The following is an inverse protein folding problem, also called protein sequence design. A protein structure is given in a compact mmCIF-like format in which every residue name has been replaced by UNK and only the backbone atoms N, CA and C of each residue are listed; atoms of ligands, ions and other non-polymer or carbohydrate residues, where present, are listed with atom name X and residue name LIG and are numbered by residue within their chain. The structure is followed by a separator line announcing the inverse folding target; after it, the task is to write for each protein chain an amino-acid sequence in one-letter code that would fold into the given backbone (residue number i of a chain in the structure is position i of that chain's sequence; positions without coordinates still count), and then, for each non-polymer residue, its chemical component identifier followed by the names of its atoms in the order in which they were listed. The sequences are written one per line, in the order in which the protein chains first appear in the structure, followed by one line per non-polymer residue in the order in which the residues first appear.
data_IF_949776431960
#
_entry.id   IF_949776431960
#
_cell.length_a   1.000
_cell.length_b   1.000
_cell.length_c   1.000
_cell.angle_alpha   90.00
_cell.angle_beta   90.00
_cell.angle_gamma   90.00
#
_symmetry.space_group_name_H-M   'P 1'
#
loop_
_entity.id
_entity.type
_entity.pdbx_description
1 polymer ?
#
# COMPACT_ATOMS: atom_id res chain seq x y z
N UNK A 1 -68.46 4.98 31.56
CA UNK A 1 -67.36 5.99 32.04
C UNK A 1 -66.26 4.17 32.48
N UNK A 2 -65.42 4.05 31.65
CA UNK A 2 -64.34 3.07 31.61
C UNK A 2 -63.25 3.57 30.88
N UNK A 3 -62.12 4.17 31.65
CA UNK A 3 -60.50 4.67 31.31
C UNK A 3 -59.77 3.03 30.94
N UNK A 4 -59.11 3.35 29.88
CA UNK A 4 -58.60 2.68 28.86
C UNK A 4 -56.87 3.40 29.37
N UNK A 5 -56.04 2.78 30.53
CA UNK A 5 -54.76 3.59 30.39
C UNK A 5 -53.76 2.84 29.71
N UNK A 6 -52.90 3.50 28.83
CA UNK A 6 -52.23 3.08 27.67
C UNK A 6 -50.95 3.10 28.26
N UNK A 7 -50.31 2.01 28.47
CA UNK A 7 -49.18 2.06 29.02
C UNK A 7 -47.89 2.24 27.99
N UNK A 8 -47.34 3.28 27.80
CA UNK A 8 -46.30 2.98 26.90
C UNK A 8 -44.82 2.68 27.09
N UNK A 9 -44.53 1.81 26.52
CA UNK A 9 -43.09 0.85 26.60
C UNK A 9 -41.78 1.82 25.63
N UNK A 10 -41.28 2.60 26.25
CA UNK A 10 -39.86 2.85 26.42
C UNK A 10 -39.30 1.59 25.95
N UNK A 11 -38.72 1.37 24.81
CA UNK A 11 -37.82 0.61 24.44
C UNK A 11 -36.53 1.28 24.18
N UNK A 12 -35.57 0.59 25.30
CA UNK A 12 -34.40 1.49 25.51
C UNK A 12 -33.81 0.66 24.70
N UNK A 13 -33.25 1.10 23.49
CA UNK A 13 -32.34 0.58 22.84
C UNK A 13 -30.36 0.76 23.21
N UNK A 14 -30.37 0.07 24.17
CA UNK A 14 -28.56 0.15 24.62
C UNK A 14 -27.74 -0.11 23.03
N UNK A 15 -27.30 0.94 23.46
CA UNK A 15 -26.28 1.18 22.80
C UNK A 15 -25.22 0.02 23.04
N UNK A 16 -24.79 -1.13 22.29
CA UNK A 16 -24.02 -2.09 22.31
C UNK A 16 -23.04 -1.47 22.09
N UNK A 17 -21.57 -1.47 23.31
CA UNK A 17 -20.30 -0.62 22.91
C UNK A 17 -20.13 -1.24 21.61
N UNK A 18 -19.35 -0.58 20.50
CA UNK A 18 -18.41 -0.89 19.74
C UNK A 18 -17.24 -1.63 20.20
N UNK A 19 -17.04 -2.94 19.91
CA UNK A 19 -16.16 -3.57 20.34
C UNK A 19 -15.05 -2.91 19.80
N UNK A 20 -13.77 -1.81 20.84
CA UNK A 20 -12.60 -1.42 20.77
C UNK A 20 -12.14 -3.02 20.14
N UNK A 21 -11.17 -2.60 19.49
CA UNK A 21 -9.86 -4.02 18.67
C UNK A 21 -9.25 -3.82 19.89
N UNK A 22 -8.85 -5.13 20.60
CA UNK A 22 -7.85 -5.50 21.64
C UNK A 22 -6.99 -5.28 20.75
N UNK A 23 -6.16 -4.09 20.58
CA UNK A 23 -4.53 -3.97 20.56
C UNK A 23 -3.61 -3.92 21.35
N UNK A 24 -2.78 -4.24 21.74
CA UNK A 24 -1.87 -4.23 22.71
C UNK A 24 -0.34 -3.43 21.76
N UNK A 25 0.35 -2.56 22.20
CA UNK A 25 1.70 -2.73 21.74
C UNK A 25 2.68 -2.47 22.90
N UNK A 26 4.00 -3.23 22.57
CA UNK A 26 5.37 -2.82 23.53
C UNK A 26 6.90 -2.78 22.58
N UNK A 27 7.36 -2.71 23.39
CA UNK A 27 8.74 -2.41 22.64
C UNK A 27 9.85 -3.31 23.62
N UNK A 28 10.66 -4.32 22.92
CA UNK A 28 11.56 -5.31 23.95
C UNK A 28 12.35 -4.38 24.01
N UNK A 29 14.08 -4.70 24.95
CA UNK A 29 14.91 -3.75 25.18
C UNK A 29 15.77 -3.40 23.72
N UNK A 30 15.90 -4.66 22.88
CA UNK A 30 16.11 -4.41 21.53
C UNK A 30 16.16 -3.75 20.93
N UNK A 31 14.99 -2.96 20.66
CA UNK A 31 14.35 -1.68 20.35
C UNK A 31 13.03 -2.25 19.45
N UNK A 32 13.06 -3.69 19.00
CA UNK A 32 11.70 -4.40 18.19
C UNK A 32 10.39 -3.93 18.90
N UNK A 33 9.31 -2.79 18.09
CA UNK A 33 8.07 -2.75 18.31
C UNK A 33 7.50 -4.10 18.38
N UNK A 34 6.02 -4.29 19.03
CA UNK A 34 5.21 -5.57 19.25
C UNK A 34 4.10 -4.84 19.00
N UNK A 35 3.20 -5.59 17.98
CA UNK A 35 1.35 -5.15 18.08
C UNK A 35 1.32 -6.58 17.72
N UNK A 36 0.20 -6.51 19.29
CA UNK A 36 -0.91 -7.76 19.08
C UNK A 36 -2.46 -7.36 19.22
N UNK A 37 -3.05 -8.24 18.06
CA UNK A 37 -4.39 -8.35 17.57
C UNK A 37 -4.85 -9.16 18.08
N UNK A 38 -6.12 -8.98 19.49
CA UNK A 38 -6.45 -10.52 19.91
C UNK A 38 -7.99 -10.73 19.05
N UNK A 39 -7.96 -12.13 18.70
CA UNK A 39 -8.86 -12.32 17.63
C UNK A 39 -9.07 -14.07 17.85
N UNK A 40 -10.47 -14.66 18.71
CA UNK A 40 -10.19 -15.92 19.73
C UNK A 40 -11.77 -16.09 18.54
N UNK A 41 -12.12 -16.02 17.34
CA UNK A 41 -12.82 -16.58 16.38
C UNK A 41 -12.73 -17.70 16.08
N UNK A 42 -11.10 -18.02 15.63
CA UNK A 42 -10.73 -19.25 15.14
C UNK A 42 -9.36 -19.19 15.68
N UNK A 43 -8.91 -20.71 16.01
CA UNK A 43 -7.49 -21.26 16.58
C UNK A 43 -6.24 -21.04 15.39
N UNK A 44 -6.47 -19.66 14.93
CA UNK A 44 -5.61 -19.39 13.59
C UNK A 44 -4.48 -17.92 14.05
N UNK A 45 -3.17 -17.85 13.71
CA UNK A 45 -2.61 -16.68 13.98
C UNK A 45 -2.11 -16.18 12.40
N UNK A 46 -2.18 -14.78 12.44
CA UNK A 46 -1.11 -14.13 11.66
C UNK A 46 -0.16 -13.39 12.18
N UNK A 47 1.13 -14.21 11.77
CA UNK A 47 2.27 -13.44 12.44
C UNK A 47 3.44 -12.65 11.19
N UNK A 48 3.84 -11.48 11.49
CA UNK A 48 4.28 -10.88 10.43
C UNK A 48 5.38 -9.79 11.09
N UNK A 49 6.29 -9.66 10.56
CA UNK A 49 7.61 -8.93 10.55
C UNK A 49 8.15 -7.82 9.36
N UNK A 50 7.94 -6.66 9.95
CA UNK A 50 7.98 -5.66 9.03
C UNK A 50 8.98 -5.34 9.12
N UNK A 51 10.35 -4.90 8.14
CA UNK A 51 11.60 -4.70 8.04
C UNK A 51 11.29 -2.65 7.36
N UNK A 52 11.21 -1.68 8.51
CA UNK A 52 11.09 -0.18 7.82
C UNK A 52 12.22 0.04 6.77
N UNK A 53 12.73 -0.62 5.90
CA UNK A 53 13.33 -0.74 4.35
C UNK A 53 12.85 -1.21 3.76
N UNK A 54 12.44 -0.20 2.46
CA UNK A 54 12.32 -0.74 1.33
C UNK A 54 12.91 0.19 -0.04
N UNK A 55 12.25 -0.10 -1.38
CA UNK A 55 12.91 0.35 -2.32
C UNK A 55 13.32 2.05 -2.59
N UNK A 56 12.68 2.53 -1.68
CA UNK A 56 13.03 4.11 -1.52
C UNK A 56 14.09 4.43 -0.77
N UNK A 57 14.67 3.33 0.18
CA UNK A 57 16.06 3.68 0.84
C UNK A 57 17.03 2.89 0.01
N UNK A 58 17.08 2.56 -1.32
CA UNK A 58 17.90 1.93 -1.54
C UNK A 58 18.97 2.98 -2.19
N UNK A 59 20.38 3.10 -2.64
CA UNK A 59 21.08 3.51 -2.97
C UNK A 59 21.18 3.73 -4.83
N UNK A 60 21.12 4.89 -4.83
CA UNK A 60 21.32 5.31 -6.61
C UNK A 60 22.07 3.98 -7.85
N UNK A 61 22.00 3.78 -8.04
CA UNK A 61 22.21 2.99 -9.31
C UNK A 61 22.02 1.08 -8.41
N UNK A 62 21.47 1.17 -7.89
CA UNK A 62 21.52 -0.37 -7.07
C UNK A 62 19.94 -0.78 -6.90
N UNK A 63 19.11 -0.10 -7.64
CA UNK A 63 17.90 -0.18 -7.49
C UNK A 63 17.29 -1.53 -8.09
N UNK A 64 16.02 -2.01 -6.75
CA UNK A 64 15.88 -3.55 -6.82
C UNK A 64 16.39 -4.25 -5.49
N UNK A 65 17.55 -3.91 -4.73
CA UNK A 65 18.61 -4.65 -4.24
C UNK A 65 17.61 -4.91 -2.68
N UNK A 66 16.55 -4.14 -2.17
CA UNK A 66 15.17 -4.55 -1.71
C UNK A 66 14.20 -5.66 -1.42
N UNK A 67 14.14 -5.62 -3.02
CA UNK A 67 13.14 -7.16 -3.15
C UNK A 67 13.95 -8.15 -3.65
N UNK A 68 15.12 -8.12 -4.08
CA UNK A 68 15.58 -9.19 -4.30
C UNK A 68 16.30 -9.80 -3.05
N UNK A 69 16.49 -8.88 -1.89
CA UNK A 69 17.16 -9.44 -0.42
C UNK A 69 15.63 -10.36 -0.44
N UNK A 70 14.59 -9.70 -0.08
CA UNK A 70 13.03 -10.56 -0.33
C UNK A 70 13.14 -11.93 -0.42
N UNK A 71 13.57 -12.34 -1.78
CA UNK A 71 13.86 -13.72 -2.53
C UNK A 71 14.45 -14.33 -1.78
N UNK A 72 15.88 -13.59 -1.57
CA UNK A 72 17.11 -14.47 -1.05
C UNK A 72 16.64 -14.80 0.59
N UNK A 73 15.54 -13.88 1.45
CA UNK A 73 15.57 -14.71 2.98
C UNK A 73 14.64 -15.59 2.60
N UNK A 74 14.10 -16.31 1.73
CA UNK A 74 13.86 -18.03 1.99
C UNK A 74 14.72 -19.04 1.45
N UNK A 75 16.41 -18.43 0.90
CA UNK A 75 17.21 -19.28 0.93
C UNK A 75 17.64 -20.01 2.14
N UNK A 76 18.37 -20.24 2.71
CA UNK A 76 18.80 -20.39 4.25
C UNK A 76 19.91 -20.18 4.94
N UNK A 77 19.62 -20.40 6.61
CA UNK A 77 20.02 -19.84 7.50
C UNK A 77 21.24 -21.01 7.85
N UNK A 78 22.11 -21.02 9.30
CA UNK A 78 23.04 -21.38 9.83
C UNK A 78 21.88 -22.89 10.46
N UNK A 79 20.63 -22.81 10.62
CA UNK A 79 19.65 -23.80 11.30
C UNK A 79 18.64 -23.97 10.33
N UNK A 80 18.49 -23.79 9.13
CA UNK A 80 17.85 -23.99 7.99
C UNK A 80 18.25 -24.18 6.46
N UNK A 81 17.62 -25.30 5.97
CA UNK A 81 18.48 -25.61 4.22
C UNK A 81 17.56 -24.52 3.75
N UNK A 82 17.93 -24.44 2.63
CA UNK A 82 17.43 -23.55 1.49
C UNK A 82 15.78 -24.11 1.46
N UNK A 83 15.03 -23.22 1.41
CA UNK A 83 13.43 -23.51 1.22
C UNK A 83 12.68 -24.42 2.45
N UNK A 84 13.34 -24.50 2.90
CA UNK A 84 13.00 -25.19 4.16
C UNK A 84 11.98 -24.68 5.44
N UNK A 85 12.24 -23.78 5.43
CA UNK A 85 11.06 -22.38 5.81
C UNK A 85 9.72 -22.72 5.74
N UNK A 86 9.83 -22.40 4.27
CA UNK A 86 8.17 -22.36 3.42
C UNK A 86 8.00 -23.66 3.52
N UNK A 87 8.66 -25.16 3.44
CA UNK A 87 8.23 -26.19 3.25
C UNK A 87 7.67 -26.95 5.14
N UNK A 88 8.14 -26.03 6.10
CA UNK A 88 7.88 -26.71 7.30
C UNK A 88 6.43 -25.97 7.91
N UNK A 89 6.42 -24.45 7.06
CA UNK A 89 5.57 -23.73 7.50
C UNK A 89 3.81 -24.66 6.79
N UNK A 90 4.32 -25.14 5.43
CA UNK A 90 3.28 -25.45 4.81
C UNK A 90 2.72 -27.38 4.94
N UNK A 91 4.06 -28.20 6.05
CA UNK A 91 3.77 -29.21 6.33
C UNK A 91 2.94 -29.26 7.89
N UNK A 92 3.09 -27.90 8.72
CA UNK A 92 2.26 -27.52 9.65
C UNK A 92 0.70 -26.90 8.92
N UNK A 93 0.46 -27.18 8.23
CA UNK A 93 -0.71 -26.34 7.38
C UNK A 93 -0.98 -24.52 7.11
N UNK A 94 -0.06 -24.37 7.43
CA UNK A 94 0.56 -23.01 6.95
C UNK A 94 0.55 -22.52 5.61
N UNK A 95 0.41 -21.19 5.59
CA UNK A 95 0.99 -20.79 4.69
C UNK A 95 2.06 -19.21 4.54
N UNK A 96 3.08 -19.08 3.91
CA UNK A 96 4.02 -17.90 4.02
C UNK A 96 4.10 -17.41 2.71
N UNK A 97 4.56 -15.93 2.70
CA UNK A 97 4.88 -15.21 1.86
C UNK A 97 5.83 -13.70 2.16
N UNK A 98 6.01 -13.23 1.49
CA UNK A 98 7.01 -11.70 1.22
C UNK A 98 6.22 -10.70 0.08
N UNK A 99 6.36 -9.06 1.14
CA UNK A 99 6.47 -8.45 -0.10
C UNK A 99 7.47 -7.11 0.05
N UNK A 100 7.63 -6.41 -0.74
CA UNK A 100 8.49 -5.13 -0.78
C UNK A 100 7.88 -4.06 -1.36
N UNK A 101 7.88 -2.70 -0.76
CA UNK A 101 7.30 -1.42 -0.85
C UNK A 101 8.56 -0.41 -1.24
N UNK A 102 7.84 1.00 -1.31
CA UNK A 102 9.05 1.68 -1.38
C UNK A 102 9.48 1.92 0.17
N UNK A 103 8.28 1.64 0.99
CA UNK A 103 9.02 2.29 2.46
C UNK A 103 9.06 1.31 3.27
N UNK A 104 8.57 -0.02 3.06
CA UNK A 104 8.66 -1.22 4.13
C UNK A 104 9.02 -2.97 3.44
N UNK A 105 9.57 -3.45 3.99
CA UNK A 105 9.81 -4.92 3.94
C UNK A 105 8.69 -5.92 4.25
N UNK A 106 8.06 -6.85 4.06
CA UNK A 106 7.27 -7.57 5.35
C UNK A 106 7.40 -8.93 5.07
N UNK A 107 7.36 -9.94 5.79
CA UNK A 107 7.15 -11.57 5.74
C UNK A 107 6.30 -11.44 7.02
N UNK A 108 5.21 -12.80 6.65
CA UNK A 108 4.14 -13.17 7.34
C UNK A 108 4.29 -14.72 7.01
N UNK A 109 3.49 -15.28 8.12
CA UNK A 109 2.73 -16.42 8.00
C UNK A 109 0.92 -16.61 8.49
N UNK A 110 0.30 -17.57 7.94
CA UNK A 110 -0.64 -17.66 9.01
C UNK A 110 -0.60 -19.02 8.95
N UNK A 111 -0.80 -19.53 10.11
CA UNK A 111 -0.69 -20.70 10.91
C UNK A 111 -1.69 -21.20 11.97
N UNK A 112 -1.71 -21.78 12.17
CA UNK A 112 -2.55 -22.31 13.54
C UNK A 112 -2.01 -22.12 15.06
N UNK A 113 -2.88 -21.73 15.81
CA UNK A 113 -2.26 -20.46 17.15
C UNK A 113 -1.08 -21.41 17.95
N UNK A 114 -1.23 -22.92 17.82
CA UNK A 114 -0.66 -23.90 18.14
C UNK A 114 1.38 -23.85 17.71
N UNK A 115 1.29 -23.26 16.60
CA UNK A 115 2.72 -23.32 15.95
C UNK A 115 3.11 -21.94 16.05
N UNK A 116 2.70 -20.74 16.73
CA UNK A 116 3.02 -19.47 16.54
C UNK A 116 4.91 -19.39 16.69
N UNK A 117 4.81 -20.02 18.43
CA UNK A 117 6.24 -20.35 18.75
C UNK A 117 7.09 -21.28 17.54
N UNK A 118 7.25 -21.85 16.52
CA UNK A 118 7.59 -22.26 15.74
C UNK A 118 8.08 -21.43 14.82
N UNK A 119 7.01 -20.55 14.84
CA UNK A 119 7.30 -19.22 13.10
C UNK A 119 8.47 -18.12 13.99
N UNK A 120 7.75 -18.15 15.08
CA UNK A 120 8.71 -16.79 15.78
C UNK A 120 10.24 -17.41 15.82
N UNK A 121 10.22 -18.67 16.06
CA UNK A 121 11.76 -19.15 16.07
C UNK A 121 12.81 -18.95 14.72
N UNK A 122 11.77 -19.73 13.79
CA UNK A 122 12.23 -19.56 12.37
C UNK A 122 12.75 -18.35 12.10
N UNK A 123 11.61 -17.14 12.29
CA UNK A 123 11.97 -16.01 11.69
C UNK A 123 13.01 -14.66 12.47
N UNK A 124 12.99 -15.46 13.71
CA UNK A 124 14.34 -14.74 14.80
C UNK A 124 15.61 -14.73 13.93
N UNK A 125 15.42 -16.31 13.75
CA UNK A 125 16.74 -16.97 12.87
C UNK A 125 16.75 -16.19 11.70
N UNK A 126 16.26 -16.04 10.29
CA UNK A 126 16.50 -15.53 9.42
C UNK A 126 16.85 -14.17 9.43
N UNK A 127 16.12 -13.61 10.88
CA UNK A 127 16.59 -12.04 10.93
C UNK A 127 18.24 -11.56 10.72
N UNK A 128 18.73 -12.71 11.45
CA UNK A 128 20.05 -12.17 11.41
C UNK A 128 21.11 -13.18 11.24
N UNK A 129 20.75 -15.06 10.39
CA UNK A 129 21.69 -15.37 10.46
C UNK A 129 21.36 -16.07 8.80
N UNK A 130 21.11 -14.96 8.55
CA UNK A 130 20.87 -15.70 6.78
C UNK A 130 22.26 -15.84 6.26
N UNK A 131 22.62 -17.19 5.75
CA UNK A 131 23.48 -17.97 4.82
C UNK A 131 23.33 -17.62 3.32
N UNK A 132 24.05 -16.86 2.74
CA UNK A 132 23.55 -17.30 1.05
C UNK A 132 24.70 -17.95 0.20
N UNK A 133 24.97 -18.66 -0.63
CA UNK A 133 25.97 -18.75 -1.14
C UNK A 133 26.19 -18.23 -2.53
N UNK A 134 26.80 -18.06 -3.08
CA UNK A 134 27.09 -17.68 -4.80
C UNK A 134 26.38 -17.86 -5.41
N UNK A 135 26.19 -19.82 -5.41
CA UNK A 135 24.84 -20.12 -6.07
C UNK A 135 23.26 -20.19 -6.09
N UNK A 136 22.92 -19.65 -4.85
CA UNK A 136 21.72 -19.03 -4.44
C UNK A 136 21.87 -17.70 -4.59
N UNK A 137 22.71 -16.64 -4.79
CA UNK A 137 22.45 -15.30 -5.79
C UNK A 137 22.39 -15.47 -6.76
N UNK A 138 22.81 -16.45 -7.49
CA UNK A 138 23.06 -16.27 -8.86
C UNK A 138 21.40 -16.97 -9.32
N UNK A 139 21.14 -18.12 -9.12
CA UNK A 139 19.95 -18.54 -9.79
C UNK A 139 18.80 -17.75 -9.07
N UNK A 140 19.15 -16.71 -8.05
CA UNK A 140 17.87 -15.85 -7.58
C UNK A 140 17.81 -14.72 -8.89
N UNK A 141 19.12 -14.49 -8.87
CA UNK A 141 18.96 -13.38 -10.18
C UNK A 141 17.69 -13.66 -11.22
N UNK A 142 18.25 -14.84 -11.80
CA UNK A 142 17.25 -15.47 -13.18
C UNK A 142 15.84 -15.81 -12.28
N UNK A 143 15.37 -16.17 -11.16
CA UNK A 143 13.99 -16.47 -10.75
C UNK A 143 13.15 -14.24 -10.96
N UNK A 144 14.11 -13.68 -10.36
CA UNK A 144 13.65 -12.08 -10.45
C UNK A 144 14.00 -11.96 -12.14
N UNK A 145 14.53 -11.55 -12.66
CA UNK A 145 14.36 -11.35 -14.13
C UNK A 145 13.20 -12.20 -14.80
N UNK A 146 13.02 -13.14 -14.54
CA UNK A 146 11.94 -13.74 -14.95
C UNK A 146 10.66 -13.10 -14.56
N UNK A 147 10.68 -12.83 -13.67
CA UNK A 147 9.60 -12.07 -12.50
C UNK A 147 9.12 -10.61 -13.33
N UNK A 148 10.22 -10.25 -13.22
CA UNK A 148 10.32 -9.21 -14.16
C UNK A 148 9.49 -8.87 -15.65
N UNK A 149 10.04 -10.07 -16.33
CA UNK A 149 9.93 -10.51 -17.74
C UNK A 149 8.92 -10.12 -17.46
N UNK A 150 7.99 -11.38 -16.78
CA UNK A 150 6.24 -11.40 -16.48
C UNK A 150 5.23 -10.88 -16.37
N UNK A 151 5.89 -9.80 -15.17
CA UNK A 151 4.87 -8.61 -14.67
C UNK A 151 4.90 -7.56 -14.91
N UNK A 152 5.90 -7.41 -15.96
CA UNK A 152 6.53 -5.98 -16.29
C UNK A 152 6.63 -6.25 -17.89
N UNK A 153 7.87 -6.51 -18.20
CA UNK A 153 8.01 -6.36 -19.88
C UNK A 153 6.99 -7.30 -20.23
N UNK A 154 6.68 -8.21 -20.38
CA UNK A 154 5.26 -8.65 -20.87
C UNK A 154 3.94 -7.57 -21.01
N UNK A 155 4.02 -6.79 -20.08
CA UNK A 155 2.59 -5.83 -20.26
C UNK A 155 2.84 -4.25 -20.19
N UNK A 156 2.00 -3.49 -21.45
CA UNK A 156 2.42 -2.94 -21.61
C UNK A 156 1.73 -1.63 -20.64
N UNK A 157 1.06 -1.86 -19.74
CA UNK A 157 0.21 -0.95 -18.69
C UNK A 157 1.44 -1.03 -17.52
N UNK A 158 1.77 -2.22 -17.09
CA UNK A 158 2.87 -2.25 -16.39
C UNK A 158 4.58 -1.16 -17.04
N UNK A 159 4.54 -1.41 -17.94
CA UNK A 159 5.81 -0.74 -18.55
C UNK A 159 5.46 1.50 -18.56
N UNK A 160 4.30 1.03 -18.99
CA UNK A 160 3.98 2.85 -18.76
C UNK A 160 3.54 2.99 -17.87
N UNK A 161 3.14 2.36 -16.82
CA UNK A 161 3.32 2.44 -15.21
C UNK A 161 4.52 3.20 -14.95
N UNK A 162 5.75 2.09 -15.23
CA UNK A 162 6.99 2.67 -14.28
C UNK A 162 8.42 4.36 -15.56
N UNK A 163 6.78 4.31 -16.65
CA UNK A 163 7.40 5.14 -16.97
C UNK A 163 7.01 6.74 -16.90
N UNK A 164 5.43 6.38 -16.19
CA UNK A 164 4.77 7.49 -15.57
C UNK A 164 5.32 7.63 -14.04
N UNK A 165 5.56 6.77 -13.58
CA UNK A 165 6.39 7.24 -11.74
C UNK A 165 7.21 7.52 -12.40
N UNK A 166 8.01 7.52 -13.38
CA UNK A 166 9.81 8.29 -13.54
C UNK A 166 9.66 9.58 -14.03
N UNK A 167 8.37 10.05 -14.72
CA UNK A 167 7.95 11.07 -14.75
C UNK A 167 7.19 11.94 -13.96
N UNK A 168 6.84 11.31 -12.72
CA UNK A 168 6.03 12.17 -12.13
C UNK A 168 7.05 12.15 -11.13
N UNK A 169 7.87 11.76 -10.44
CA UNK A 169 9.14 12.22 -9.76
C UNK A 169 10.20 12.35 -10.10
N UNK A 170 10.64 13.68 -10.09
CA UNK A 170 12.04 14.05 -11.09
C UNK A 170 13.12 13.56 -9.99
N UNK A 171 13.08 13.40 -8.77
CA UNK A 171 14.55 13.22 -8.07
C UNK A 171 13.96 12.87 -6.75
N UNK A 172 12.24 11.97 -6.07
CA UNK A 172 12.52 11.23 -5.43
C UNK A 172 12.30 9.81 -5.37
N UNK A 173 12.76 9.01 -5.08
CA UNK A 173 13.33 7.61 -5.16
C UNK A 173 11.59 6.70 -5.17
N UNK A 174 10.51 7.38 -5.17
CA UNK A 174 8.99 6.83 -5.79
C UNK A 174 8.80 7.08 -7.16
N UNK A 175 9.99 7.44 -8.05
CA UNK A 175 10.10 7.18 -9.21
C UNK A 175 10.68 5.92 -9.45
N UNK A 176 11.65 5.27 -8.91
CA UNK A 176 12.18 4.31 -9.25
C UNK A 176 11.59 2.62 -9.09
N UNK A 177 10.95 1.49 -10.16
CA UNK A 177 10.60 0.53 -9.82
C UNK A 177 10.82 0.08 -8.51
N UNK A 178 10.39 -0.76 -7.60
CA UNK A 178 10.10 -1.72 -6.94
C UNK A 178 11.25 -3.01 -6.95
N UNK A 179 10.87 -3.23 -8.03
CA UNK A 179 11.93 -4.70 -8.59
C UNK A 179 13.03 -3.91 -9.43
N UNK A 180 13.50 -3.00 -9.28
CA UNK A 180 14.68 -2.40 -10.04
C UNK A 180 14.46 -2.16 -11.33
N UNK A 181 15.04 -1.00 -11.71
CA UNK A 181 15.75 -1.24 -13.32
C UNK A 181 16.41 -2.39 -13.75
N UNK A 182 16.33 -2.83 -14.82
CA UNK A 182 16.80 -4.08 -15.25
C UNK A 182 18.04 -4.07 -15.30
N UNK A 183 19.19 -3.02 -15.61
CA UNK A 183 20.14 -2.59 -16.19
C UNK A 183 21.05 -2.59 -14.41
N UNK A 184 20.51 -1.94 -13.53
CA UNK A 184 21.17 -1.81 -12.44
C UNK A 184 21.18 -3.43 -11.55
N UNK A 185 19.70 -4.20 -11.54
CA UNK A 185 19.65 -5.66 -11.25
C UNK A 185 20.96 -6.96 -11.53
N UNK A 186 21.12 -6.01 -13.02
CA UNK A 186 22.15 -6.92 -13.51
C UNK A 186 23.32 -6.77 -12.85
N UNK A 187 23.62 -5.39 -12.33
CA UNK A 187 25.23 -4.73 -11.59
C UNK A 187 25.11 -5.00 -10.39
N UNK A 188 24.19 -5.31 -9.57
CA UNK A 188 24.11 -6.19 -8.08
C UNK A 188 24.96 -7.06 -7.93
N UNK A 189 25.60 -7.19 -6.83
CA UNK A 189 26.41 -8.53 -6.55
C UNK A 189 25.77 -9.16 -5.10
N UNK A 190 25.90 -9.99 -4.81
CA UNK A 190 26.00 -10.79 -3.70
C UNK A 190 26.47 -10.07 -2.05
N UNK A 191 27.46 -8.89 -2.34
CA UNK A 191 27.66 -7.91 -1.44
C UNK A 191 26.95 -7.01 -1.10
N UNK A 192 26.12 -6.65 -2.47
CA UNK A 192 25.65 -5.59 -1.82
C UNK A 192 24.32 -5.87 -1.22
N UNK A 193 23.66 -7.10 -1.36
CA UNK A 193 22.40 -7.72 -1.04
C UNK A 193 22.84 -7.94 0.68
N UNK A 194 24.11 -8.58 0.92
CA UNK A 194 24.55 -8.85 1.79
C UNK A 194 24.39 -7.72 3.13
N UNK A 195 24.93 -6.84 2.54
CA UNK A 195 25.01 -5.27 2.83
C UNK A 195 23.90 -4.75 3.49
N UNK A 196 23.01 -5.02 2.36
CA UNK A 196 21.65 -4.50 3.02
C UNK A 196 20.95 -5.31 3.94
N UNK A 197 21.33 -6.42 3.82
CA UNK A 197 20.89 -7.47 4.42
C UNK A 197 21.49 -6.17 6.55
N UNK A 198 22.54 -6.56 6.73
CA UNK A 198 23.26 -6.43 7.83
C UNK A 198 22.98 -4.78 8.08
N UNK A 199 22.39 -3.99 7.64
CA UNK A 199 22.32 -2.39 7.85
C UNK A 199 21.10 -2.44 8.11
N UNK A 200 19.96 -3.16 7.67
CA UNK A 200 18.63 -2.92 7.60
C UNK A 200 17.89 -4.14 8.79
N UNK A 201 18.14 -5.54 8.23
CA UNK A 201 17.46 -6.64 9.08
C UNK A 201 18.02 -6.15 10.67
N UNK A 202 17.68 -5.92 11.38
CA UNK A 202 17.48 -5.53 12.60
C UNK A 202 16.77 -5.32 13.54
N UNK A 203 16.33 -6.21 14.97
CA UNK A 203 14.97 -6.04 15.83
C UNK A 203 14.44 -4.55 15.83
N UNK A 204 15.74 -3.30 16.25
CA UNK A 204 15.51 -2.20 16.55
C UNK A 204 15.28 -1.23 15.13
N UNK A 205 15.18 -1.91 13.89
CA UNK A 205 14.44 -1.81 12.81
C UNK A 205 13.19 -2.45 12.24
N UNK A 206 12.58 -3.05 12.95
CA UNK A 206 11.43 -3.97 12.79
C UNK A 206 10.40 -3.66 13.84
N UNK A 207 9.22 -4.03 13.27
CA UNK A 207 8.26 -4.10 13.67
C UNK A 207 7.19 -5.63 13.68
N UNK A 208 7.35 -6.17 14.69
CA UNK A 208 6.24 -7.58 14.99
C UNK A 208 5.16 -7.13 15.31
N UNK A 209 3.96 -8.03 14.44
CA UNK A 209 2.79 -8.29 14.35
C UNK A 209 2.17 -9.40 14.65
N UNK A 210 1.47 -9.36 15.64
CA UNK A 210 0.93 -10.72 15.83
C UNK A 210 -0.85 -10.64 16.36
N UNK A 211 -1.87 -11.27 14.97
CA UNK A 211 -3.11 -11.05 14.79
C UNK A 211 -3.82 -12.67 15.38
N UNK A 212 -4.98 -12.86 16.24
CA UNK A 212 -5.35 -14.27 16.06
C UNK A 212 -5.85 -14.53 17.65
N UNK A 213 -5.69 -16.42 17.58
CA UNK A 213 -5.98 -16.88 18.86
C UNK A 213 -4.55 -16.73 19.41
N UNK A 214 -4.30 -15.59 20.57
CA UNK A 214 -3.47 -15.39 20.74
C UNK A 214 -3.58 -14.17 22.09
N UNK A 215 -2.70 -14.06 23.40
CA UNK A 215 -2.84 -13.28 24.33
C UNK A 215 -1.66 -12.67 24.33
N UNK A 216 -1.88 -10.95 24.69
CA UNK A 216 -0.38 -10.03 24.47
C UNK A 216 0.69 -10.50 25.45
N UNK A 217 0.46 -11.31 26.58
CA UNK A 217 1.19 -11.70 27.66
C UNK A 217 1.87 -13.15 26.37
N UNK A 218 1.50 -14.26 26.17
CA UNK A 218 1.89 -15.30 25.49
C UNK A 218 3.05 -14.76 24.07
N UNK A 219 2.67 -13.69 23.98
CA UNK A 219 3.69 -12.91 22.24
C UNK A 219 4.37 -12.47 22.89
N UNK A 220 4.57 -11.48 23.77
CA UNK A 220 5.62 -11.00 25.03
C UNK A 220 6.80 -11.73 25.24
N UNK A 221 6.23 -13.16 26.24
CA UNK A 221 6.99 -14.10 26.43
C UNK A 221 7.69 -14.58 25.14
N UNK A 222 7.22 -15.23 23.67
CA UNK A 222 7.77 -15.54 23.13
C UNK A 222 8.71 -14.57 22.62
N UNK A 223 8.32 -13.34 22.13
CA UNK A 223 9.11 -12.21 21.41
C UNK A 223 10.47 -12.22 22.18
N UNK A 224 10.57 -11.75 23.64
CA UNK A 224 11.24 -11.70 24.68
C UNK A 224 12.38 -13.34 24.53
N UNK A 225 11.96 -14.41 24.49
CA UNK A 225 12.47 -15.63 24.36
C UNK A 225 13.80 -15.69 22.86
N UNK A 226 12.86 -15.00 21.90
CA UNK A 226 13.41 -15.32 20.25
C UNK A 226 13.60 -14.44 19.80
N UNK A 227 13.10 -13.09 19.80
CA UNK A 227 14.43 -11.61 18.80
C UNK A 227 14.97 -11.22 20.28
N UNK A 228 14.69 -11.32 21.60
CA UNK A 228 14.93 -10.91 22.88
C UNK A 228 16.42 -10.82 23.06
N UNK A 229 17.32 -12.22 22.40
CA UNK A 229 19.00 -12.10 22.53
C UNK A 229 19.09 -11.19 21.39
N UNK A 230 18.06 -11.02 20.02
CA UNK A 230 18.94 -10.75 18.84
C UNK A 230 19.92 -9.05 19.49
N UNK A 231 21.28 -8.65 18.49
CA UNK A 231 21.63 -7.64 18.85
C UNK A 231 20.94 -6.50 17.86
N UNK A 232 20.91 -5.36 18.51
CA UNK A 232 20.37 -4.25 17.45
C UNK A 232 21.26 -3.90 16.51
N UNK A 233 21.10 -3.21 15.80
CA UNK A 233 22.18 -1.95 14.90
C UNK A 233 22.59 -0.79 15.32
N UNK A 234 23.70 -0.86 15.61
CA UNK A 234 24.72 0.20 16.58
C UNK A 234 24.32 0.95 14.60
N UNK A 235 24.33 0.98 14.16
CA UNK A 235 24.94 1.66 12.70
C UNK A 235 22.99 1.99 11.78
N UNK A 236 22.07 1.95 12.47
CA UNK A 236 20.94 2.17 11.50
C UNK A 236 21.10 3.55 10.49
N UNK A 237 20.80 3.68 9.29
CA UNK A 237 20.87 4.48 8.29
C UNK A 237 19.95 5.58 9.00
N UNK A 238 20.02 6.70 8.80
CA UNK A 238 19.08 7.92 9.05
C UNK A 238 17.77 7.84 7.49
N UNK A 239 16.91 7.67 7.58
CA UNK A 239 15.49 7.83 6.09
C UNK A 239 16.06 9.06 6.18
N UNK A 240 16.63 9.89 6.00
CA UNK A 240 16.61 10.75 5.11
C UNK A 240 16.87 11.10 3.54
N UNK A 241 15.59 10.99 3.80
CA UNK A 241 15.30 10.81 1.78
C UNK A 241 15.72 11.97 1.06
N UNK A 242 15.71 12.02 -0.03
CA UNK A 242 15.44 13.88 -0.92
C UNK A 242 14.09 13.90 -1.39
N UNK A 243 13.59 15.04 -1.24
CA UNK A 243 12.40 15.72 -1.35
C UNK A 243 12.11 15.95 -2.93
N UNK A 244 11.25 15.47 -3.43
CA UNK A 244 10.72 15.87 -4.82
C UNK A 244 10.55 17.63 -4.94
N UNK A 245 11.58 18.20 -5.58
CA UNK A 245 11.13 19.85 -6.16
C UNK A 245 9.87 19.99 -6.62
N UNK A 246 9.30 20.95 -6.72
CA UNK A 246 7.86 21.52 -7.32
C UNK A 246 7.65 21.21 -8.32
N UNK A 247 6.53 20.85 -9.09
CA UNK A 247 6.42 20.60 -10.27
C UNK A 247 6.22 21.72 -10.42
N UNK A 248 6.58 22.62 -11.78
CA UNK A 248 5.88 24.06 -12.24
C UNK A 248 5.67 24.35 -13.66
N UNK A 249 5.80 23.12 -14.51
CA UNK A 249 5.16 22.23 -15.63
C UNK A 249 4.68 21.21 -15.62
N UNK A 250 3.48 21.33 -16.69
CA UNK A 250 2.45 20.02 -16.88
C UNK A 250 3.55 19.03 -18.02
N UNK A 251 3.87 17.70 -17.51
CA UNK A 251 4.32 16.56 -18.48
C UNK A 251 3.21 15.77 -18.77
N UNK A 252 3.60 15.44 -19.92
CA UNK A 252 2.87 14.63 -20.88
C UNK A 252 3.70 13.53 -21.46
N UNK A 253 3.11 12.26 -21.65
CA UNK A 253 3.87 11.01 -22.42
C UNK A 253 3.26 9.97 -22.89
N UNK A 254 3.79 9.55 -24.16
CA UNK A 254 2.32 8.99 -25.08
C UNK A 254 3.45 7.57 -24.98
N UNK A 255 2.84 6.26 -24.59
CA UNK A 255 3.22 4.89 -24.58
C UNK A 255 2.63 4.13 -25.80
N UNK A 256 3.20 4.01 -26.64
CA UNK A 256 2.40 3.40 -28.00
C UNK A 256 3.55 1.77 -28.19
N UNK A 257 2.15 0.73 -27.94
CA UNK A 257 2.53 -0.88 -27.51
C UNK A 257 1.46 -1.17 -28.49
N UNK A 258 1.46 -1.94 -29.56
CA UNK A 258 0.96 -2.85 -30.17
C UNK A 258 0.37 -3.88 -29.50
N UNK A 259 0.43 -4.32 -28.31
CA UNK A 259 -0.49 -5.44 -27.56
C UNK A 259 -1.39 -4.67 -26.75
N UNK A 260 -1.18 -3.31 -26.93
CA UNK A 260 -2.09 -3.06 -26.19
C UNK A 260 -3.80 -2.94 -26.59
N UNK A 261 -4.78 -3.80 -25.65
CA UNK A 261 -5.68 -3.97 -25.65
C UNK A 261 -6.80 -2.89 -25.45
N UNK A 262 -6.76 -2.09 -25.00
CA UNK A 262 -8.06 -1.44 -24.95
C UNK A 262 -6.84 0.07 -23.82
N UNK A 263 -6.76 1.53 -25.00
CA UNK A 263 -6.33 2.48 -24.71
C UNK A 263 -6.66 3.34 -23.73
N UNK A 264 -5.95 4.15 -22.64
CA UNK A 264 -6.97 5.08 -21.83
C UNK A 264 -5.57 6.26 -21.40
N UNK A 265 -6.16 7.24 -20.71
CA UNK A 265 -5.72 8.34 -20.22
C UNK A 265 -5.61 8.28 -18.70
N UNK A 266 -4.33 8.71 -18.53
CA UNK A 266 -3.82 8.75 -16.83
C UNK A 266 -3.52 10.03 -16.58
N UNK A 267 -4.08 10.60 -15.32
CA UNK A 267 -3.34 11.82 -14.95
C UNK A 267 -2.73 11.59 -13.89
N UNK A 268 -2.15 12.16 -12.91
CA UNK A 268 -0.96 11.95 -11.65
C UNK A 268 -0.87 13.47 -11.24
N UNK A 269 -1.24 13.86 -10.40
CA UNK A 269 -1.01 14.68 -9.26
C UNK A 269 -0.55 14.57 -8.09
N UNK A 270 1.24 15.30 -7.87
CA UNK A 270 1.89 14.78 -6.45
C UNK A 270 0.54 15.63 -5.47
N UNK A 271 0.65 15.17 -4.16
CA UNK A 271 -0.08 14.83 -3.10
C UNK A 271 0.18 14.49 -2.03
N UNK A 272 0.00 15.71 -0.77
CA UNK A 272 0.59 14.64 0.49
C UNK A 272 0.08 13.57 0.95
N UNK A 273 1.26 13.31 1.57
CA UNK A 273 0.47 11.41 2.10
C UNK A 273 0.29 12.25 3.83
N UNK A 274 -0.60 10.87 4.59
CA UNK A 274 -0.90 10.80 5.49
C UNK A 274 0.40 11.34 6.89
N UNK A 275 0.03 11.97 7.34
CA UNK A 275 1.23 12.98 8.35
C UNK A 275 0.44 12.14 9.74
N UNK A 276 1.81 11.06 10.65
CA UNK A 276 1.49 11.04 11.67
C UNK A 276 1.10 12.27 12.79
N UNK A 277 0.01 11.71 13.74
CA UNK A 277 -0.37 13.17 14.41
C UNK A 277 -1.38 14.19 13.25
N UNK A 278 -1.29 14.11 12.21
CA UNK A 278 -1.66 15.61 11.66
C UNK A 278 -2.43 14.76 10.05
N UNK A 279 -3.74 13.89 10.36
CA UNK A 279 -4.39 12.90 9.43
C UNK A 279 -5.17 13.76 8.51
N UNK A 280 -5.49 15.10 8.63
CA UNK A 280 -6.80 15.67 7.85
C UNK A 280 -6.49 16.14 6.59
N UNK A 281 -5.59 16.30 6.82
CA UNK A 281 -5.65 16.74 4.60
C UNK A 281 -5.60 15.31 3.88
N UNK A 282 -5.17 13.98 4.82
CA UNK A 282 -5.19 13.10 3.27
C UNK A 282 -6.28 12.31 3.89
N UNK A 283 -7.34 12.30 4.96
CA UNK A 283 -8.82 11.88 4.90
C UNK A 283 -9.94 12.98 3.97
N UNK A 284 -9.18 14.29 3.89
CA UNK A 284 -9.95 14.69 2.88
C UNK A 284 -9.90 14.44 1.18
N UNK A 285 -8.66 14.17 0.94
CA UNK A 285 -7.97 13.68 -0.34
C UNK A 285 -8.44 12.15 -0.41
N UNK A 286 -8.76 11.30 0.33
CA UNK A 286 -9.15 9.75 1.06
C UNK A 286 -10.87 10.54 0.06
N UNK A 287 -11.69 11.09 0.69
CA UNK A 287 -12.96 11.30 0.63
C UNK A 287 -13.26 11.71 -0.85
N UNK A 288 -12.59 12.68 -1.07
CA UNK A 288 -11.95 13.45 -2.69
C UNK A 288 -11.88 12.27 -3.38
N UNK A 289 -10.95 11.71 -3.44
CA UNK A 289 -11.17 10.29 -4.38
C UNK A 289 -12.20 9.29 -4.41
N UNK A 290 -13.21 9.13 -3.54
CA UNK A 290 -14.04 7.90 -3.19
C UNK A 290 -15.66 9.12 -3.79
N UNK A 291 -15.19 10.37 -3.93
CA UNK A 291 -16.65 11.41 -4.39
C UNK A 291 -16.30 11.29 -5.96
N UNK A 292 -15.20 11.33 -6.15
CA UNK A 292 -14.66 11.35 -7.76
C UNK A 292 -15.31 10.02 -8.38
N UNK A 293 -13.83 9.23 -8.23
CA UNK A 293 -14.05 7.90 -8.74
C UNK A 293 -13.84 6.45 -7.93
N UNK A 294 -14.58 7.10 -7.02
CA UNK A 294 -15.32 5.88 -5.89
C UNK A 294 -16.33 4.37 -6.70
N UNK A 295 -17.35 4.67 -5.92
CA UNK A 295 -18.34 3.41 -6.87
C UNK A 295 -18.90 4.36 -8.26
N UNK A 296 -18.86 3.65 -9.51
CA UNK A 296 -19.20 4.17 -11.09
C UNK A 296 -20.72 4.49 -10.99
N UNK A 297 -21.12 4.18 -10.13
CA UNK A 297 -22.71 4.34 -10.56
C UNK A 297 -23.08 5.76 -9.76
N UNK A 298 -22.31 5.90 -8.37
CA UNK A 298 -22.55 7.43 -7.47
C UNK A 298 -21.65 8.42 -7.23
N UNK A 299 -20.07 7.70 -7.96
CA UNK A 299 -19.02 8.93 -8.14
C UNK A 299 -19.24 10.12 -9.26
N UNK A 300 -18.66 11.12 -9.20
CA UNK A 300 -19.02 12.04 -10.08
C UNK A 300 -18.44 11.98 -11.44
N UNK A 301 -17.41 11.42 -11.58
CA UNK A 301 -16.42 10.56 -13.04
C UNK A 301 -17.73 9.72 -13.92
N UNK A 302 -17.76 8.99 -12.56
CA UNK A 302 -18.75 7.33 -13.56
C UNK A 302 -20.25 8.62 -13.92
N UNK A 303 -20.80 9.04 -12.90
CA UNK A 303 -22.06 9.51 -13.40
C UNK A 303 -22.11 10.66 -14.89
N UNK A 304 -20.69 11.26 -14.86
CA UNK A 304 -20.70 12.54 -15.80
C UNK A 304 -20.05 11.77 -17.03
N UNK A 305 -19.31 10.98 -17.01
CA UNK A 305 -18.12 10.17 -18.11
C UNK A 305 -18.88 9.14 -18.38
N UNK A 306 -19.35 8.30 -17.60
CA UNK A 306 -20.20 6.93 -18.12
C UNK A 306 -21.33 6.67 -18.65
N UNK A 307 -21.92 7.41 -17.58
CA UNK A 307 -23.65 7.18 -17.56
C UNK A 307 -24.24 8.37 -18.35
N UNK A 308 -23.30 9.66 -18.04
CA UNK A 308 -24.29 10.93 -18.65
C UNK A 308 -23.54 10.83 -20.11
N UNK A 309 -22.30 11.95 -20.21
CA UNK A 309 -22.00 11.63 -22.14
C UNK A 309 -21.83 10.31 -22.56
N UNK A 310 -21.62 9.41 -21.86
CA UNK A 310 -20.95 7.47 -22.61
C UNK A 310 -20.00 8.35 -23.18
N UNK A 311 -19.07 9.36 -22.73
CA UNK A 311 -17.70 9.42 -23.85
C UNK A 311 -16.48 8.46 -22.83
N UNK A 312 -16.78 7.69 -21.60
CA UNK A 312 -15.64 6.57 -21.03
C UNK A 312 -16.67 5.50 -20.99
N UNK A 313 -15.84 4.58 -21.07
CA UNK A 313 -16.47 3.09 -20.33
C UNK A 313 -16.06 2.82 -19.04
N UNK A 314 -14.84 3.55 -18.40
CA UNK A 314 -14.67 3.74 -17.25
C UNK A 314 -14.20 4.67 -16.73
N UNK A 315 -14.49 5.23 -15.59
CA UNK A 315 -13.18 6.69 -15.10
C UNK A 315 -13.08 6.22 -13.68
N UNK A 316 -12.07 6.39 -13.30
CA UNK A 316 -11.84 6.35 -11.71
C UNK A 316 -10.81 7.31 -11.14
N UNK A 317 -10.96 7.36 -9.81
CA UNK A 317 -9.90 8.54 -8.99
C UNK A 317 -9.25 8.06 -7.81
N UNK A 318 -7.94 7.74 -7.41
CA UNK A 318 -7.00 7.06 -6.39
C UNK A 318 -6.58 8.14 -5.71
N UNK A 319 -6.75 7.76 -4.47
CA UNK A 319 -5.11 8.50 -3.79
C UNK A 319 -5.29 7.36 -2.27
N UNK A 320 -4.03 7.52 -2.00
CA UNK A 320 -3.35 6.51 -1.01
C UNK A 320 -2.31 7.47 -0.42
N UNK A 321 -2.66 7.83 0.58
CA UNK A 321 -1.60 8.16 1.94
C UNK A 321 -0.62 7.68 2.53
N UNK A 322 -0.93 6.33 2.32
CA UNK A 322 0.05 5.43 3.35
C UNK A 322 1.62 5.65 2.88
N UNK A 323 2.05 6.00 3.11
CA UNK A 323 3.33 6.35 2.34
C UNK A 323 4.04 7.54 3.23
N UNK A 324 5.52 7.39 3.49
CA UNK A 324 6.75 8.07 4.44
C UNK A 324 6.73 9.71 3.82
N UNK A 325 6.40 10.01 1.96
CA UNK A 325 7.28 11.28 1.35
C UNK A 325 5.39 11.73 0.77
N UNK A 326 5.70 12.49 -0.22
CA UNK A 326 4.45 12.81 -1.31
C UNK A 326 4.14 11.85 -2.08
N UNK A 327 2.84 11.14 -2.14
CA UNK A 327 2.40 10.35 -3.11
C UNK A 327 1.26 10.97 -4.28
N UNK A 328 0.75 9.96 -4.64
CA UNK A 328 0.27 10.30 -5.97
C UNK A 328 -1.63 10.53 -6.05
N UNK A 329 -2.55 11.63 -6.31
CA UNK A 329 -3.59 11.55 -6.86
C UNK A 329 -3.74 11.32 -7.90
N UNK A 330 -4.39 10.06 -8.31
CA UNK A 330 -4.35 9.60 -9.53
C UNK A 330 -5.85 9.58 -10.32
N UNK A 331 -5.76 9.95 -11.97
CA UNK A 331 -7.48 9.68 -12.63
C UNK A 331 -7.23 9.07 -13.76
N UNK A 332 -7.72 8.32 -13.77
CA UNK A 332 -8.29 6.97 -14.89
C UNK A 332 -9.01 7.34 -15.58
N UNK A 333 -9.06 7.25 -17.10
CA UNK A 333 -10.41 6.71 -18.22
C UNK A 333 -10.20 6.12 -19.10
N UNK A 334 -11.06 5.24 -19.36
CA UNK A 334 -10.97 4.77 -20.43
C UNK A 334 -11.82 4.91 -21.79
N UNK A 335 -11.58 5.64 -22.83
CA UNK A 335 -13.15 6.16 -24.16
C UNK A 335 -13.73 5.08 -24.17
N UNK A 336 -14.78 5.61 -24.34
CA UNK A 336 -15.82 4.75 -25.48
C UNK A 336 -15.36 4.34 -26.58
N UNK A 337 -16.11 3.31 -27.31
CA UNK A 337 -15.12 3.06 -28.98
C UNK A 337 -14.64 3.86 -29.99
N UNK A 338 -15.68 4.61 -29.88
CA UNK A 338 -16.17 5.84 -31.05
C UNK A 338 -15.08 7.12 -30.47
N UNK A 339 -14.33 7.57 -29.09
CA UNK A 339 -14.25 8.92 -28.56
C UNK A 339 -12.57 8.36 -28.81
N UNK A 340 -11.75 9.36 -29.50
CA UNK A 340 -10.25 9.43 -28.90
C UNK A 340 -9.95 9.47 -27.70
N UNK A 341 -8.58 9.18 -26.88
CA UNK A 341 -8.05 9.67 -25.94
C UNK A 341 -8.43 11.24 -25.84
N UNK A 342 -7.99 12.47 -26.75
CA UNK A 342 -8.61 13.47 -26.74
C UNK A 342 -9.67 13.90 -26.27
N UNK A 343 -10.01 13.46 -26.88
CA UNK A 343 -11.97 13.83 -26.56
C UNK A 343 -12.15 13.47 -25.07
N UNK A 344 -11.70 12.34 -24.61
CA UNK A 344 -12.07 11.83 -23.21
C UNK A 344 -11.05 12.30 -22.30
N UNK A 345 -10.18 12.79 -22.84
CA UNK A 345 -9.10 13.36 -21.93
C UNK A 345 -10.25 15.37 -21.75
N UNK A 346 -10.34 15.47 -22.50
CA UNK A 346 -11.08 17.07 -22.61
C UNK A 346 -12.26 17.09 -21.84
N UNK A 347 -13.27 15.75 -22.08
CA UNK A 347 -14.38 15.27 -21.25
C UNK A 347 -13.75 15.05 -19.39
N UNK A 348 -12.79 14.78 -19.57
CA UNK A 348 -12.32 14.35 -17.77
C UNK A 348 -12.14 16.13 -17.46
N UNK A 349 -11.70 16.79 -18.22
CA UNK A 349 -11.44 18.36 -17.60
C UNK A 349 -12.48 18.77 -17.57
N UNK A 350 -13.32 19.14 -18.52
CA UNK A 350 -14.77 19.39 -18.30
C UNK A 350 -15.16 19.07 -16.89
N UNK A 351 -15.11 17.99 -16.36
CA UNK A 351 -15.80 17.04 -15.53
C UNK A 351 -15.52 17.81 -14.23
N UNK A 352 -14.23 17.94 -14.10
CA UNK A 352 -12.91 18.33 -12.68
C UNK A 352 -13.45 20.16 -12.59
N UNK A 353 -13.67 20.88 -13.84
CA UNK A 353 -13.72 22.25 -14.20
C UNK A 353 -15.45 22.40 -13.42
N UNK A 354 -15.94 21.83 -13.58
CA UNK A 354 -17.65 21.87 -13.16
C UNK A 354 -17.53 21.54 -11.94
N UNK A 355 -17.26 20.30 -11.14
CA UNK A 355 -17.02 19.83 -10.03
C UNK A 355 -16.45 21.12 -8.76
N UNK A 356 -15.32 21.61 -9.57
CA UNK A 356 -14.79 22.50 -8.53
C UNK A 356 -15.34 24.30 -8.85
N UNK A 357 -16.36 24.29 -9.83
CA UNK A 357 -17.57 25.42 -9.73
C UNK A 357 -18.58 25.03 -8.70
N UNK A 358 -18.91 23.63 -9.29
CA UNK A 358 -20.40 23.69 -8.55
C UNK A 358 -20.36 22.77 -7.13
N UNK A 359 -19.43 22.61 -6.63
CA UNK A 359 -18.76 21.80 -5.21
C UNK A 359 -19.52 20.47 -5.29
N UNK A 360 -19.38 19.91 -4.15
CA UNK A 360 -20.04 18.88 -3.47
C UNK A 360 -21.19 18.39 -3.26
N UNK A 361 -21.86 17.49 -3.72
CA UNK A 361 -23.58 17.04 -3.63
C UNK A 361 -23.73 16.91 -2.27
N UNK A 362 -24.19 17.28 -1.21
CA UNK A 362 -24.37 16.94 -0.05
C UNK A 362 -25.08 15.57 0.09
N UNK A 363 -25.71 15.05 -0.58
CA UNK A 363 -26.72 13.31 -0.47
C UNK A 363 -25.22 12.83 -0.85
N UNK A 364 -24.39 12.89 -1.48
CA UNK A 364 -23.56 12.10 -2.57
C UNK A 364 -22.35 11.88 -1.41
N UNK A 365 -22.08 13.59 -0.62
CA UNK A 365 -21.37 13.46 0.31
C UNK A 365 -21.14 12.33 1.73
N UNK A 366 -22.72 12.70 2.33
CA UNK A 366 -23.32 11.72 3.21
C UNK A 366 -23.09 9.92 3.18
N UNK A 367 -23.67 9.86 2.01
CA UNK A 367 -23.74 8.33 1.26
C UNK A 367 -22.40 8.19 1.08
N UNK A 368 -21.25 8.46 0.93
CA UNK A 368 -19.66 8.36 0.79
C UNK A 368 -19.24 8.10 2.15
N UNK A 369 -19.63 9.25 3.24
CA UNK A 369 -19.23 9.06 4.36
C UNK A 369 -19.63 7.57 5.03
N UNK A 370 -20.64 7.34 5.01
CA UNK A 370 -21.53 6.34 5.15
C UNK A 370 -20.70 4.82 4.72
N UNK A 371 -20.48 4.90 3.39
CA UNK A 371 -19.74 4.00 2.95
C UNK A 371 -18.59 3.43 3.63
N UNK A 372 -17.63 4.52 3.69
CA UNK A 372 -16.22 4.68 4.02
C UNK A 372 -16.34 3.80 5.53
N UNK A 373 -17.03 4.54 6.29
CA UNK A 373 -17.54 3.89 7.82
C UNK A 373 -17.94 2.48 7.77
N UNK A 374 -18.72 2.16 6.77
CA UNK A 374 -18.90 0.40 6.87
C UNK A 374 -17.84 -0.18 6.59
N UNK A 375 -17.11 0.64 5.40
CA UNK A 375 -15.94 -0.40 4.92
C UNK A 375 -15.23 -0.73 6.03
N UNK A 376 -14.32 0.07 7.06
CA UNK A 376 -13.70 0.61 8.13
C UNK A 376 -14.11 -0.93 8.75
N UNK A 377 -15.66 -0.60 9.28
CA UNK A 377 -16.39 -1.86 10.29
C UNK A 377 -15.82 -3.43 9.41
N UNK A 378 -16.12 -3.38 8.35
CA UNK A 378 -16.33 -4.81 7.32
C UNK A 378 -14.89 -4.85 7.22
N UNK A 379 -13.92 -4.18 7.51
CA UNK A 379 -12.58 -4.55 7.49
C UNK A 379 -12.03 -5.05 8.87
N UNK A 380 -12.36 -4.82 9.92
CA UNK A 380 -12.29 -5.32 10.97
C UNK A 380 -12.72 -7.16 11.39
N UNK A 381 -12.90 -7.17 10.34
CA UNK A 381 -13.31 -8.99 10.29
C UNK A 381 -12.18 -9.61 9.34
N UNK A 382 -11.52 -9.22 9.24
CA UNK A 382 -10.38 -9.15 8.24
C UNK A 382 -8.87 -9.39 9.18
N UNK A 383 -8.63 -10.32 9.96
CA UNK A 383 -7.38 -10.47 10.81
C UNK A 383 -6.33 -10.28 10.46
N UNK A 384 -6.08 -11.08 9.15
CA UNK A 384 -4.87 -10.51 8.21
C UNK A 384 -4.68 -9.30 7.90
N UNK A 385 -5.91 -8.48 7.52
CA UNK A 385 -5.95 -7.08 6.88
C UNK A 385 -5.89 -5.94 7.91
N UNK A 386 -5.80 -6.67 9.38
CA UNK A 386 -5.94 -5.51 10.50
C UNK A 386 -4.66 -5.89 10.69
N UNK A 387 -3.34 -6.82 10.59
CA UNK A 387 -2.02 -7.25 11.07
C UNK A 387 -1.42 -6.13 9.78
N UNK A 388 -1.90 -6.06 8.92
CA UNK A 388 -1.11 -5.55 7.63
C UNK A 388 -1.12 -3.69 7.91
N UNK A 389 -2.51 -3.27 8.12
CA UNK A 389 -2.62 -2.43 8.22
C UNK A 389 -1.86 -1.70 9.50
N UNK A 390 -1.68 -2.43 10.81
CA UNK A 390 -0.90 -2.00 11.85
C UNK A 390 0.99 -2.14 11.57
N UNK A 391 0.90 -3.06 10.82
CA UNK A 391 2.55 -3.48 10.24
C UNK A 391 2.58 -2.38 9.30
N UNK A 392 1.97 -1.70 8.26
CA UNK A 392 2.22 -1.01 7.43
C UNK A 392 2.40 0.32 8.24
N UNK A 393 1.44 1.05 9.12
CA UNK A 393 1.71 2.17 9.95
C UNK A 393 2.75 2.49 10.69
N UNK A 394 2.75 1.06 11.57
CA UNK A 394 4.20 1.55 12.39
C UNK A 394 5.58 1.56 11.73
N UNK A 395 5.49 0.84 10.13
CA UNK A 395 6.58 0.79 9.16
C UNK A 395 6.97 2.08 8.67
N UNK A 396 5.88 2.92 8.41
CA UNK A 396 5.68 3.87 7.25
C UNK A 396 6.28 5.48 8.91
N UNK A 397 6.22 4.90 10.40
CA UNK A 397 6.19 6.02 11.48
C UNK A 397 5.22 6.17 11.79
N UNK A 398 3.67 5.83 11.91
CA UNK A 398 2.59 6.28 12.11
C UNK A 398 2.64 5.64 14.03
N UNK A 399 1.86 5.82 14.79
CA UNK A 399 1.63 5.37 15.80
C UNK A 399 0.08 4.29 15.93
N UNK A 400 -0.13 3.26 16.87
CA UNK A 400 -1.12 2.67 17.11
C UNK A 400 -2.26 3.60 17.04
N UNK A 401 -1.91 4.60 18.02
CA UNK A 401 -3.00 5.60 17.86
C UNK A 401 -4.05 6.52 17.06
N UNK A 402 -2.59 6.35 16.21
CA UNK A 402 -2.76 7.48 14.64
C UNK A 402 -3.93 5.83 13.72
N UNK A 403 -3.36 5.02 13.75
CA UNK A 403 -3.91 4.02 13.07
C UNK A 403 -5.50 3.89 13.57
N UNK A 404 -5.84 4.12 15.08
CA UNK A 404 -6.90 3.97 15.44
C UNK A 404 -7.69 5.10 15.35
N UNK A 405 -7.22 6.25 15.09
CA UNK A 405 -7.98 7.70 15.22
C UNK A 405 -8.28 7.59 13.87
N UNK A 406 -7.36 7.24 12.58
CA UNK A 406 -8.00 7.34 11.71
C UNK A 406 -9.66 7.28 10.99
N UNK A 407 -10.31 6.38 11.75
CA UNK A 407 -11.61 6.55 10.96
C UNK A 407 -12.94 7.56 11.53
N UNK A 408 -11.95 8.13 12.74
CA UNK A 408 -12.45 9.49 13.26
C UNK A 408 -12.02 10.65 12.40
N UNK A 409 -10.75 10.78 11.97
CA UNK A 409 -10.44 11.54 10.71
C UNK A 409 -11.44 11.95 9.34
N UNK A 410 -11.24 10.33 8.74
CA UNK A 410 -12.35 10.31 8.10
C UNK A 410 -13.85 10.92 8.17
N UNK A 411 -13.93 10.63 9.63
CA UNK A 411 -15.69 11.26 9.75
C UNK A 411 -15.85 13.01 10.44
N UNK A 412 -14.70 12.99 10.72
CA UNK A 412 -14.48 14.51 10.34
C UNK A 412 -14.56 16.03 9.60
N UNK A 413 -13.99 15.15 8.46
CA UNK A 413 -14.07 15.61 6.94
C UNK A 413 -15.70 16.63 6.72
N UNK A 414 -15.22 17.76 5.93
CA UNK A 414 -16.44 18.13 5.51
C UNK A 414 -16.42 18.66 4.34
N UNK A 415 -17.12 19.27 3.62
CA UNK A 415 -17.00 19.19 2.83
C UNK A 415 -16.21 20.62 1.63
N UNK A 416 -16.34 21.70 3.09
CA UNK A 416 -14.94 22.54 2.41
C UNK A 416 -14.08 22.01 2.64
N UNK A 417 -13.33 21.37 3.40
CA UNK A 417 -12.07 20.24 3.18
C UNK A 417 -11.75 19.35 2.62
N UNK A 418 -13.22 18.76 1.39
CA UNK A 418 -12.89 18.11 0.31
C UNK A 418 -12.58 18.99 -0.82
N UNK A 419 -12.88 20.21 -0.80
CA UNK A 419 -13.06 21.33 -2.16
C UNK A 419 -12.04 22.32 -1.59
N UNK A 420 -11.47 22.30 -0.49
CA UNK A 420 -9.79 22.91 -0.28
C UNK A 420 -8.96 21.70 -0.60
N UNK A 421 -8.84 20.33 -0.79
CA UNK A 421 -7.94 19.68 -1.64
C UNK A 421 -8.05 19.50 -2.71
N UNK A 422 -9.72 19.70 -2.74
CA UNK A 422 -10.02 19.12 -4.68
C UNK A 422 -8.83 20.31 -5.62
N UNK A 423 -9.28 21.56 -4.52
CA UNK A 423 -8.49 23.19 -5.66
C UNK A 423 -7.03 23.05 -5.45
N UNK A 424 -6.02 22.50 -4.83
CA UNK A 424 -4.52 22.62 -3.88
C UNK A 424 -4.08 21.16 -5.05
N UNK A 425 -4.88 20.05 -5.36
CA UNK A 425 -4.27 19.30 -6.27
C UNK A 425 -4.45 19.43 -7.41
N UNK A 426 -5.96 19.67 -8.24
CA UNK A 426 -6.16 20.01 -9.66
C UNK A 426 -5.27 21.31 -10.17
N UNK A 427 -4.13 21.35 -9.50
CA UNK A 427 -3.03 22.57 -11.06
C UNK A 427 -2.67 21.90 -11.90
N UNK A 428 -3.08 22.08 -12.95
CA UNK A 428 -2.77 21.49 -14.32
C UNK A 428 -1.38 21.51 -14.27
N UNK A 429 -0.41 22.53 -14.16
CA UNK A 429 0.54 22.76 -14.08
C UNK A 429 1.60 21.59 -13.54
N UNK A 430 0.90 21.09 -12.45
CA UNK A 430 1.39 20.02 -11.34
C UNK A 430 0.86 18.57 -12.12
N UNK A 431 0.69 18.60 -13.12
CA UNK A 431 -0.15 17.05 -13.62
C UNK A 431 0.94 16.96 -14.53
N UNK A 432 0.99 15.18 -14.44
CA UNK A 432 1.61 14.18 -15.84
C UNK A 432 0.76 13.48 -16.47
N UNK A 433 0.28 13.94 -17.35
CA UNK A 433 -0.43 13.05 -17.99
C UNK A 433 0.08 11.96 -19.35
N UNK A 434 -0.63 11.00 -18.76
CA UNK A 434 -0.37 10.09 -20.09
C UNK A 434 -1.08 9.17 -20.77
N UNK A 435 -0.92 8.43 -21.70
CA UNK A 435 -1.60 7.61 -23.15
C UNK A 435 -0.67 6.39 -23.02
N UNK A 436 -2.04 5.66 -22.69
CA UNK A 436 -1.28 4.49 -23.36
C UNK A 436 -2.22 3.95 -24.62
N UNK A 437 -1.32 3.69 -25.66
CA UNK A 437 -1.76 3.87 -27.08
C UNK A 437 -1.42 2.90 -27.73
N UNK A 438 -2.33 2.15 -28.42
CA UNK A 438 -1.62 1.31 -29.94
C UNK A 438 -0.63 2.79 -30.66
N UNK A 439 -0.22 2.13 -31.55
CA UNK A 439 0.75 2.54 -32.76
C UNK A 439 -0.46 3.27 -33.77
N UNK A 440 -0.14 4.21 -34.20
CA UNK A 440 -1.29 4.85 -35.85
C UNK A 440 -0.98 3.63 -36.86
N UNK A 441 -1.85 2.85 -37.13
CA UNK A 441 -1.95 1.74 -38.06
C UNK A 441 -1.19 2.69 -39.48
N UNK A 442 0.08 2.14 -39.96
CA UNK A 442 0.45 2.98 -41.14
C UNK A 442 -0.70 2.64 -42.58
N UNK A 443 -1.40 3.57 -43.14
CA UNK A 443 -2.37 2.95 -44.09
C UNK A 443 -1.08 2.60 -45.18
N UNK A 444 -1.03 1.40 -45.37
CA UNK A 444 -0.38 0.80 -45.95
C UNK A 444 -1.08 1.13 -47.52
N UNK A 445 -1.22 2.38 -48.08
CA UNK A 445 -1.36 2.75 -49.71
C UNK A 445 -1.10 1.27 -50.84
N UNK A 446 -2.21 0.29 -51.12
CA UNK A 446 -2.16 -0.46 -52.12
C UNK A 446 -2.07 0.68 -53.64
#
# INVERSE_FOLDING_TARGET
MKHALCAGLIALAGALPALAEDVSYFTLENGLEAVVIEDHRAPVVVHMVWYKAGAADERKGKSGIAHYLEHLMFKGTDDLAPGEFSKTVAANGGSDNAFTSYDYTAYYQRIAADRLEMVMKMEADRMRDLELSEDDWQTEREVILEERAQRTDSDPGALFGEQRNAAQYLNHPYGTPVIGWRHEMMDLTREDALDWYRQNYAPNNAVLVVAGDVTPDEVRALAETYYGPLAPSENLPERARVQEPPQLAERRLIFEDPRVAQPYVTRGYLAPERDPGDQAKAAALTVLAEILGGNPATSVLGRKLVFGTGAAIYASAFYDGMSIDDTVFSLAVMPAADVSLSEVEAALDTALAEFLRDGVDPEQFERIKTQVRAADIYARDNTQGLARRYGEALASGFSVEDVQGWPEALDAVTEEDVMAAAREVFDRKRAVTGYLTRPAQEEVSQ
#
